data_IF_563128625790
#
_entry.id   IF_563128625790
#
_cell.length_a   1.000
_cell.length_b   1.000
_cell.length_c   1.000
_cell.angle_alpha   90.00
_cell.angle_beta   90.00
_cell.angle_gamma   90.00
#
_symmetry.space_group_name_H-M   'P 1'
#
loop_
_entity.id
_entity.type
_entity.pdbx_description
1 polymer ?
#
# COMPACT_ATOMS: atom_id res chain seq x y z
N UNK A 1 10.98 23.14 1.83
CA UNK A 1 10.59 21.64 1.69
C UNK A 1 10.31 21.02 0.41
N UNK A 2 11.13 20.13 -0.02
CA UNK A 2 11.37 20.04 -1.02
C UNK A 2 10.10 18.32 -1.58
N UNK A 3 8.65 18.99 -1.68
CA UNK A 3 7.78 18.30 -1.98
C UNK A 3 8.37 16.41 -2.73
N UNK A 4 8.48 15.67 -2.17
CA UNK A 4 8.92 14.12 -2.52
C UNK A 4 7.71 13.62 -3.64
N UNK A 5 7.67 13.58 -5.01
CA UNK A 5 7.34 13.36 -6.33
C UNK A 5 6.29 11.96 -5.59
N UNK A 6 5.13 11.90 -5.24
CA UNK A 6 4.57 11.04 -5.26
C UNK A 6 4.62 9.80 -6.19
N UNK A 7 4.25 8.41 -5.75
CA UNK A 7 4.68 7.96 -6.77
C UNK A 7 3.39 6.73 -6.70
N UNK A 8 2.91 5.87 -7.41
CA UNK A 8 1.98 5.06 -7.63
C UNK A 8 1.59 4.62 -6.20
N UNK A 9 2.90 3.78 -5.15
CA UNK A 9 2.48 3.24 -4.21
C UNK A 9 2.00 4.16 -3.08
N UNK A 10 2.06 5.66 -3.24
CA UNK A 10 1.89 6.67 -2.38
C UNK A 10 0.21 6.94 -2.89
N UNK A 11 -0.41 6.42 -3.68
CA UNK A 11 -1.81 6.75 -4.05
C UNK A 11 -2.41 5.26 -3.03
N UNK A 12 -1.72 3.91 -3.43
CA UNK A 12 -2.11 2.55 -2.28
C UNK A 12 -2.37 3.13 -0.58
N UNK A 13 -1.22 3.48 -0.60
CA UNK A 13 -1.00 4.16 0.98
C UNK A 13 -1.83 5.01 1.30
N UNK A 14 -2.13 5.80 0.62
CA UNK A 14 -3.41 7.15 1.08
C UNK A 14 -4.62 6.37 1.19
N UNK A 15 -4.75 5.86 -0.27
CA UNK A 15 -6.75 5.10 -0.12
C UNK A 15 -6.30 4.07 1.06
N UNK A 16 -6.09 3.24 1.33
CA UNK A 16 -5.55 2.41 2.76
C UNK A 16 -6.04 3.46 4.13
N UNK A 17 -4.91 4.03 4.63
CA UNK A 17 -4.64 4.95 5.79
C UNK A 17 -6.03 6.12 5.81
N UNK A 18 -6.65 6.44 4.73
CA UNK A 18 -8.10 6.86 4.67
C UNK A 18 -9.06 6.44 4.85
N UNK A 19 -9.22 4.85 4.69
CA UNK A 19 -10.05 3.70 4.63
C UNK A 19 -10.28 3.13 6.20
N UNK A 20 -8.71 3.58 7.06
CA UNK A 20 -8.71 3.40 8.52
C UNK A 20 -8.78 4.64 9.71
N UNK A 21 -9.80 5.79 8.58
CA UNK A 21 -9.90 6.63 8.89
C UNK A 21 -9.05 7.96 9.87
N UNK A 22 -7.70 7.01 9.45
CA UNK A 22 -6.08 8.13 9.77
C UNK A 22 -6.18 9.19 8.89
N UNK A 23 -5.95 10.37 9.17
CA UNK A 23 -5.56 11.31 8.60
C UNK A 23 -4.17 11.87 8.48
N UNK A 24 -3.64 10.77 7.97
CA UNK A 24 -1.75 11.30 7.71
C UNK A 24 -1.41 11.53 6.58
N UNK A 25 -0.80 12.76 6.14
CA UNK A 25 -0.23 12.93 4.56
C UNK A 25 0.87 12.68 4.23
N UNK A 26 0.86 12.51 2.84
CA UNK A 26 2.24 12.37 2.04
C UNK A 26 3.41 13.43 2.72
N UNK A 27 4.66 12.55 3.71
CA UNK A 27 5.52 13.78 4.17
C UNK A 27 5.79 14.04 5.50
N UNK A 28 4.14 13.79 6.01
CA UNK A 28 4.20 13.40 7.68
C UNK A 28 5.62 12.48 8.29
N UNK A 29 5.81 12.25 9.13
CA UNK A 29 7.06 11.29 9.72
C UNK A 29 6.19 9.84 9.83
N UNK A 30 5.47 9.58 10.13
CA UNK A 30 4.60 8.57 10.09
C UNK A 30 4.31 7.33 8.95
N UNK A 31 3.88 8.55 7.79
CA UNK A 31 3.00 8.41 6.30
C UNK A 31 3.52 7.09 6.06
N UNK A 32 4.94 6.73 5.75
CA UNK A 32 5.89 5.84 5.11
C UNK A 32 5.65 4.64 6.13
N UNK A 33 5.76 4.55 7.62
CA UNK A 33 5.31 3.23 8.57
C UNK A 33 4.00 2.87 7.96
N UNK A 34 2.75 3.54 8.19
CA UNK A 34 1.73 3.45 8.25
C UNK A 34 1.19 3.17 7.25
N UNK A 35 1.48 3.23 6.15
CA UNK A 35 1.41 2.76 4.60
C UNK A 35 2.20 1.87 4.37
N UNK A 36 3.49 1.08 4.56
CA UNK A 36 3.79 0.18 4.29
C UNK A 36 3.06 -0.96 5.46
N UNK A 37 2.87 -0.88 6.47
CA UNK A 37 2.32 -1.60 7.17
C UNK A 37 1.59 -2.22 6.36
N UNK A 38 0.07 -1.09 5.53
CA UNK A 38 -1.17 -1.70 5.70
C UNK A 38 -0.95 -2.43 4.43
N UNK A 39 -0.32 -1.93 3.54
CA UNK A 39 0.28 -2.52 2.42
C UNK A 39 0.97 -3.70 2.58
N UNK A 40 1.50 -4.14 3.06
CA UNK A 40 2.10 -5.51 3.71
C UNK A 40 0.96 -5.95 4.60
N UNK A 41 -0.36 -6.00 4.86
CA UNK A 41 -1.06 -6.78 5.32
C UNK A 41 -1.79 -6.79 4.30
N UNK A 42 -2.22 -6.46 3.00
CA UNK A 42 -2.78 -6.50 1.91
C UNK A 42 -1.85 -7.55 1.29
N UNK A 43 -0.62 -7.79 1.10
CA UNK A 43 -0.04 -8.76 0.52
C UNK A 43 0.03 -10.17 1.12
N UNK A 44 -0.01 -9.61 2.48
CA UNK A 44 -0.09 -11.19 3.18
C UNK A 44 -1.27 -11.55 3.05
N UNK A 45 -2.31 -10.81 2.98
CA UNK A 45 -3.70 -11.53 2.70
C UNK A 45 -4.07 -12.27 0.81
N UNK A 46 -2.92 -11.43 -0.07
CA UNK A 46 -3.07 -12.15 -0.93
C UNK A 46 -2.01 -13.17 -1.05
N UNK A 47 -0.88 -13.29 -0.50
CA UNK A 47 -0.20 -14.47 -0.46
C UNK A 47 -0.60 -15.81 0.25
N UNK A 48 -1.74 -15.60 1.27
CA UNK A 48 -2.31 -16.00 2.01
C UNK A 48 -2.73 -17.79 1.40
N UNK A 49 -2.30 -18.60 1.58
CA UNK A 49 -2.23 -19.89 0.93
C UNK A 49 -1.81 -20.62 -0.58
N UNK A 50 -0.97 -19.20 -0.86
CA UNK A 50 0.39 -19.80 -1.92
C UNK A 50 1.42 -20.45 -1.52
N UNK A 51 1.84 -20.70 -0.43
CA UNK A 51 3.23 -21.13 -0.01
C UNK A 51 4.35 -20.15 -0.30
N UNK A 52 3.76 -18.98 -0.74
CA UNK A 52 5.19 -17.92 -1.05
C UNK A 52 5.05 -17.14 0.07
N UNK A 53 6.54 -16.30 0.90
CA UNK A 53 6.96 -15.63 1.70
C UNK A 53 6.10 -14.49 0.89
N UNK A 54 5.27 -13.63 1.61
CA UNK A 54 4.80 -12.03 1.41
C UNK A 54 6.29 -11.06 1.36
N UNK A 55 6.56 -10.07 0.85
CA UNK A 55 7.59 -8.99 1.22
C UNK A 55 7.64 -8.58 2.72
N UNK A 56 8.83 -8.75 3.16
CA UNK A 56 9.60 -7.99 4.15
C UNK A 56 8.56 -6.43 4.69
N UNK A 57 8.38 -6.11 5.80
CA UNK A 57 7.81 -4.79 5.98
C UNK A 57 9.23 -3.15 5.66
N UNK A 58 10.49 -4.03 5.53
CA UNK A 58 11.77 -2.92 5.20
C UNK A 58 11.46 -2.81 3.54
N UNK A 59 11.39 -4.00 2.87
CA UNK A 59 11.25 -4.05 1.39
C UNK A 59 9.97 -3.05 1.16
N UNK A 60 9.07 -3.31 1.47
CA UNK A 60 7.52 -2.21 1.28
C UNK A 60 7.96 -0.55 1.61
N UNK A 61 8.64 -0.51 3.10
CA UNK A 61 8.89 0.85 3.42
C UNK A 61 9.82 1.44 1.75
N UNK A 62 10.73 0.22 1.60
CA UNK A 62 11.90 0.93 0.88
C UNK A 62 11.02 1.45 -0.73
N UNK A 63 10.12 0.72 -1.21
CA UNK A 63 9.63 0.79 -2.30
C UNK A 63 8.86 2.52 -2.37
N UNK A 64 8.52 3.19 -1.47
CA UNK A 64 8.43 4.32 -1.43
C UNK A 64 9.64 5.43 -1.71
N UNK A 65 10.66 4.75 -1.64
CA UNK A 65 11.65 5.60 -2.04
C UNK A 65 12.50 5.20 -3.22
N UNK A 66 11.95 3.96 -3.84
CA UNK A 66 12.74 3.29 -4.96
C UNK A 66 12.00 2.80 -5.85
N UNK A 67 11.43 2.20 -6.74
CA UNK A 67 10.52 1.70 -7.59
C UNK A 67 10.02 0.48 -7.13
N UNK A 68 8.55 0.50 -7.08
CA UNK A 68 8.00 0.12 -6.39
C UNK A 68 7.37 -1.19 -7.82
N UNK A 69 8.00 -2.57 -7.59
CA UNK A 69 7.71 -3.84 -8.79
C UNK A 69 6.39 -3.99 -9.21
N UNK A 70 6.08 -3.85 -10.36
CA UNK A 70 4.97 -4.02 -11.00
C UNK A 70 3.99 -4.75 -10.75
N UNK A 71 4.42 -6.31 -10.65
CA UNK A 71 3.37 -6.70 -10.05
C UNK A 71 2.25 -6.59 -8.25
N UNK A 72 3.38 -5.81 -7.53
CA UNK A 72 3.05 -5.27 -6.35
C UNK A 72 1.89 -4.28 -6.57
N UNK A 73 2.13 -3.52 -7.41
CA UNK A 73 1.21 -2.41 -7.80
C UNK A 73 -0.12 -3.43 -8.65
N UNK A 74 -0.10 -4.16 -9.29
CA UNK A 74 -1.34 -5.07 -10.29
C UNK A 74 -1.93 -6.10 -9.10
N UNK A 75 -1.41 -6.25 -7.77
CA UNK A 75 -1.92 -7.02 -6.64
C UNK A 75 -2.53 -5.88 -6.22
N UNK A 76 -2.29 -5.07 -5.86
CA UNK A 76 -2.79 -3.59 -4.74
C UNK A 76 -4.05 -3.16 -5.87
N UNK A 77 -3.96 -2.81 -6.93
CA UNK A 77 -4.75 -2.63 -8.17
C UNK A 77 -6.56 -3.21 -7.74
N UNK A 78 -5.72 -4.60 -8.14
CA UNK A 78 -7.16 -5.84 -7.99
C UNK A 78 -7.62 -5.56 -6.27
N UNK A 79 -6.83 -5.80 -5.39
CA UNK A 79 -7.82 -5.74 -4.37
C UNK A 79 -8.49 -4.44 -3.98
N UNK A 80 -7.82 -3.11 -4.38
CA UNK A 80 -9.12 -1.62 -3.99
C UNK A 80 -10.37 -2.50 -5.46
N UNK A 81 -10.09 -2.48 -6.28
CA UNK A 81 -10.97 -2.88 -6.94
C UNK A 81 -12.23 -3.26 -6.61
N UNK A 82 -11.64 -5.09 -6.59
CA UNK A 82 -12.40 -5.75 -5.48
C UNK A 82 -13.39 -5.18 -4.76
N UNK A 83 -12.55 -4.65 -4.08
CA UNK A 83 -13.46 -3.97 -2.55
C UNK A 83 -14.38 -2.86 -3.00
N UNK A 84 -14.57 -2.08 -4.04
CA UNK A 84 -15.11 -1.24 -4.51
C UNK A 84 -16.08 -1.52 -5.23
N UNK A 85 -16.29 -3.56 -5.66
CA UNK A 85 -17.40 -3.82 -6.52
C UNK A 85 -18.53 -4.64 -5.21
N UNK A 86 -17.58 -4.90 -3.86
CA UNK A 86 -18.70 -5.33 -3.23
C UNK A 86 -19.69 -4.62 -2.33
N UNK A 87 -19.66 -2.94 -2.89
CA UNK A 87 -20.90 -2.32 -2.34
C UNK A 87 -22.54 -2.66 -3.58
N UNK A 88 -23.00 -2.90 -3.58
CA UNK A 88 -24.00 -3.07 -4.17
C UNK A 88 -24.77 -1.84 -3.37
N UNK A 89 -25.57 -0.87 -4.01
CA UNK A 89 -26.67 -0.05 -3.63
C UNK A 89 -27.42 -0.55 -3.07
#
# INVERSE_FOLDING_TARGET
>A
MTRRKLKKIDKFAQALINQRGCSISPGEYEYVSVGATLIREHLKTFFDGTGVQPPELKTVKNWFYSDCPDWAIAVLTRALISRNQETPQ
#
